data_IF_481957667894
#
_entry.id   IF_481957667894
#
_cell.length_a   1.000
_cell.length_b   1.000
_cell.length_c   1.000
_cell.angle_alpha   90.00
_cell.angle_beta   90.00
_cell.angle_gamma   90.00
#
_symmetry.space_group_name_H-M   'P 1'
#
loop_
_entity.id
_entity.type
_entity.pdbx_description
1 polymer ?
#
# COMPACT_ATOMS: atom_id res chain seq x y z
N UNK A 1 -9.56 11.31 14.51
CA UNK A 1 -8.96 12.30 14.23
C UNK A 1 -7.51 11.16 14.92
N UNK A 2 -7.55 10.50 15.74
CA UNK A 2 -6.23 9.60 16.74
C UNK A 2 -6.03 8.49 15.85
N UNK A 3 -6.80 7.91 15.17
CA UNK A 3 -5.97 6.68 14.21
C UNK A 3 -5.37 7.48 12.44
N UNK A 4 -5.66 8.75 12.31
CA UNK A 4 -4.57 9.00 11.14
C UNK A 4 -3.74 10.04 11.69
N UNK A 5 -3.82 10.29 12.95
CA UNK A 5 -2.32 10.33 13.78
C UNK A 5 -1.11 9.20 14.10
N UNK A 6 -1.73 8.39 14.06
CA UNK A 6 -1.38 6.92 14.55
C UNK A 6 -0.78 6.58 13.20
N UNK A 7 -1.64 6.42 11.97
CA UNK A 7 -0.57 6.28 10.70
C UNK A 7 0.36 6.87 10.54
N UNK A 8 -0.06 8.56 10.33
CA UNK A 8 1.21 9.59 9.96
C UNK A 8 2.69 9.18 11.00
N UNK A 9 2.28 9.16 12.10
CA UNK A 9 3.48 8.86 12.82
C UNK A 9 4.47 7.45 12.41
N UNK A 10 3.41 6.56 12.10
CA UNK A 10 4.16 5.27 11.34
C UNK A 10 4.67 5.34 9.91
N UNK A 11 3.77 6.37 8.84
CA UNK A 11 4.55 6.43 7.76
C UNK A 11 5.99 8.00 8.07
N UNK A 12 5.56 8.62 9.09
CA UNK A 12 6.90 9.72 9.45
C UNK A 12 8.21 8.79 9.77
N UNK A 13 7.83 7.77 11.02
CA UNK A 13 9.19 7.19 11.29
C UNK A 13 9.88 6.06 10.00
N UNK A 14 8.91 5.56 9.25
CA UNK A 14 9.29 4.96 7.70
C UNK A 14 10.49 5.49 7.34
N UNK A 15 9.81 7.05 6.65
CA UNK A 15 10.89 7.43 6.31
C UNK A 15 12.06 8.14 6.97
N UNK A 16 12.56 8.35 7.90
CA UNK A 16 13.11 8.93 9.08
C UNK A 16 13.94 7.44 9.16
N UNK A 17 13.69 6.49 9.07
CA UNK A 17 14.64 5.12 9.02
C UNK A 17 15.07 4.73 7.90
N UNK A 18 14.87 6.08 6.63
CA UNK A 18 15.34 5.93 5.29
C UNK A 18 16.47 7.00 5.35
N UNK A 19 16.19 7.69 6.26
CA UNK A 19 17.56 9.35 6.70
C UNK A 19 16.75 10.20 5.36
N UNK A 20 15.59 10.28 5.43
CA UNK A 20 15.45 11.23 4.56
C UNK A 20 15.13 12.45 5.16
N UNK A 21 14.91 13.27 4.57
CA UNK A 21 14.70 15.40 4.66
C UNK A 21 13.27 15.60 5.00
N UNK A 22 13.21 16.71 6.28
CA UNK A 22 12.08 17.13 6.57
C UNK A 22 11.04 17.39 5.27
N UNK A 23 11.42 18.22 4.63
CA UNK A 23 10.71 18.21 3.01
C UNK A 23 10.73 17.53 2.47
N UNK A 24 11.18 16.77 2.26
CA UNK A 24 10.83 15.26 1.70
C UNK A 24 9.56 14.37 2.28
N UNK A 25 9.98 14.34 3.78
CA UNK A 25 9.13 13.53 4.70
C UNK A 25 7.63 14.29 4.61
N UNK A 26 7.45 15.30 4.81
CA UNK A 26 5.88 16.33 4.53
C UNK A 26 5.57 15.90 3.27
N UNK A 27 6.58 16.29 2.07
CA UNK A 27 5.93 16.13 0.67
C UNK A 27 5.61 14.46 0.42
N UNK A 28 6.25 13.44 0.75
CA UNK A 28 5.49 12.42 0.90
C UNK A 28 4.00 11.82 1.78
N UNK A 29 4.45 12.86 2.47
CA UNK A 29 2.84 12.58 3.69
C UNK A 29 1.71 13.02 3.21
N UNK A 30 1.90 14.11 2.68
CA UNK A 30 1.01 14.72 1.67
C UNK A 30 0.18 14.05 0.76
N UNK A 31 1.27 13.05 -0.11
CA UNK A 31 0.81 12.74 -1.44
C UNK A 31 0.39 10.75 -0.85
N UNK A 32 0.59 11.16 0.65
CA UNK A 32 -0.68 9.55 1.01
C UNK A 32 -1.64 9.40 1.18
N UNK A 33 -2.07 10.97 1.93
CA UNK A 33 -3.58 11.06 1.36
C UNK A 33 -4.58 10.99 0.35
N UNK A 34 -3.86 11.59 -0.70
CA UNK A 34 -4.31 11.05 -1.98
C UNK A 34 -4.53 9.56 -2.83
N UNK A 35 -3.70 8.50 -1.85
CA UNK A 35 -3.83 7.26 -2.28
C UNK A 35 -4.48 6.57 -1.09
N UNK A 36 -5.14 6.96 0.25
CA UNK A 36 -5.88 6.34 0.70
C UNK A 36 -7.00 5.18 0.24
N UNK A 37 -7.17 4.11 0.71
CA UNK A 37 -8.88 3.38 0.21
C UNK A 37 -9.59 4.18 -0.19
N UNK A 38 -10.16 3.61 -1.17
CA UNK A 38 -11.89 4.07 -1.03
C UNK A 38 -12.83 3.71 0.20
N UNK A 39 -13.85 4.19 0.25
CA UNK A 39 -14.78 3.47 1.85
C UNK A 39 -14.70 2.28 1.29
N UNK A 40 -14.86 1.44 0.05
CA UNK A 40 -15.48 0.26 0.07
C UNK A 40 -14.14 -0.87 -0.37
N UNK A 41 -13.18 0.01 0.13
CA UNK A 41 -11.96 -0.84 0.37
C UNK A 41 -10.60 -1.12 -0.70
N UNK A 42 -11.74 -0.88 -1.91
CA UNK A 42 -10.87 -0.90 -3.15
C UNK A 42 -10.02 0.20 -3.88
N UNK A 43 -9.05 -0.60 -4.32
CA UNK A 43 -7.56 0.67 -4.96
C UNK A 43 -7.10 0.57 -6.35
N UNK A 44 -7.88 1.52 -7.14
CA UNK A 44 -7.96 1.42 -8.81
C UNK A 44 -6.33 1.96 -8.87
N UNK A 45 -5.96 1.04 -9.77
CA UNK A 45 -4.53 1.59 -10.61
C UNK A 45 -4.81 1.38 -11.83
N UNK A 46 -3.89 1.80 -12.40
CA UNK A 46 -3.42 2.35 -14.33
C UNK A 46 -2.91 0.74 -14.35
N UNK A 47 -3.89 0.31 -15.11
CA UNK A 47 -3.60 -0.89 -15.67
C UNK A 47 -2.29 -0.62 -16.56
N UNK A 48 -1.99 0.22 -17.11
CA UNK A 48 -0.88 0.69 -18.26
C UNK A 48 0.70 0.63 -17.49
N UNK A 49 0.22 0.48 -16.11
CA UNK A 49 1.63 0.41 -14.85
C UNK A 49 2.71 -0.44 -14.90
N UNK A 50 1.15 -1.32 -14.91
CA UNK A 50 2.02 -2.90 -14.56
C UNK A 50 3.26 -3.30 -14.28
N UNK A 51 4.38 -3.04 -15.25
CA UNK A 51 5.15 -3.46 -15.98
C UNK A 51 6.01 -2.48 -15.15
N UNK A 52 6.00 -1.53 -14.39
CA UNK A 52 6.69 -0.58 -13.77
C UNK A 52 6.40 -0.59 -11.93
N UNK A 53 5.56 -1.53 -11.78
CA UNK A 53 5.10 -1.90 -10.21
C UNK A 53 6.04 -2.63 -9.56
N UNK A 54 6.85 -2.34 -8.86
CA UNK A 54 7.52 -3.02 -7.72
C UNK A 54 7.30 -4.61 -7.29
N UNK A 55 7.84 -5.43 -7.34
CA UNK A 55 7.53 -6.46 -6.15
C UNK A 55 7.10 -6.88 -5.02
N UNK A 56 6.91 -7.32 -4.71
CA UNK A 56 6.17 -7.52 -3.33
C UNK A 56 6.46 -8.98 -2.53
N UNK A 57 6.95 -8.36 -1.44
CA UNK A 57 7.81 -9.46 -0.88
C UNK A 57 7.34 -9.83 0.86
N UNK A 58 6.61 -10.94 0.76
CA UNK A 58 6.46 -11.22 2.68
C UNK A 58 7.71 -12.76 3.25
N UNK A 59 7.74 -12.08 4.41
CA UNK A 59 8.81 -13.14 5.17
C UNK A 59 8.32 -13.93 5.82
N UNK A 60 8.08 -15.15 5.72
CA UNK A 60 7.11 -16.52 6.26
C UNK A 60 8.29 -16.98 6.63
N UNK A 61 8.23 -17.78 7.74
CA UNK A 61 9.00 -18.66 8.57
C UNK A 61 10.92 -18.22 7.82
N UNK A 62 10.85 -17.34 7.96
CA UNK A 62 12.55 -17.15 7.31
C UNK A 62 12.75 -16.52 6.13
N UNK A 63 11.63 -17.33 5.14
CA UNK A 63 11.47 -17.67 3.62
C UNK A 63 11.10 -16.43 2.81
N UNK A 64 11.58 -15.75 2.05
CA UNK A 64 10.53 -14.45 1.25
C UNK A 64 9.75 -15.03 0.02
N UNK A 65 8.45 -14.72 0.27
CA UNK A 65 7.61 -15.28 -0.96
C UNK A 65 6.93 -13.63 -1.57
N UNK A 66 7.74 -13.73 -2.81
CA UNK A 66 7.84 -12.13 -3.74
C UNK A 66 6.14 -12.91 -4.84
N UNK A 67 5.68 -11.72 -4.50
CA UNK A 67 4.25 -11.01 -5.81
C UNK A 67 4.69 -10.50 -6.50
N UNK A 68 4.87 -10.78 -8.22
CA UNK A 68 4.71 -9.95 -9.05
C UNK A 68 3.53 -9.23 -9.32
N UNK A 69 3.29 -7.91 -9.77
CA UNK A 69 2.26 -7.16 -10.31
C UNK A 69 1.21 -8.03 -10.83
N UNK A 70 1.42 -8.84 -11.52
CA UNK A 70 0.45 -9.80 -12.43
C UNK A 70 -0.06 -10.55 -11.61
N UNK A 71 0.68 -10.92 -9.94
CA UNK A 71 0.16 -11.77 -9.11
C UNK A 71 -0.58 -10.90 -7.86
N UNK A 72 -0.70 -9.43 -7.86
CA UNK A 72 -1.65 -9.01 -6.76
C UNK A 72 -2.08 -7.92 -7.28
N UNK A 73 -2.54 -7.65 -8.95
CA UNK A 73 -3.49 -6.62 -9.48
C UNK A 73 -4.55 -7.94 -10.08
N UNK A 74 -5.45 -7.53 -10.02
CA UNK A 74 -6.43 -7.88 -10.16
C UNK A 74 -6.96 -7.16 -11.30
N UNK A 75 -7.38 -8.27 -12.41
CA UNK A 75 -8.11 -7.54 -13.46
C UNK A 75 -9.44 -7.83 -14.20
N UNK A 76 -10.21 -6.71 -13.90
CA UNK A 76 -11.99 -7.48 -14.13
C UNK A 76 -12.46 -6.52 -15.20
N UNK A 77 -12.64 -7.13 -16.05
CA UNK A 77 -13.86 -7.00 -17.51
C UNK A 77 -13.23 -7.27 -18.26
N UNK A 78 -13.01 -6.99 -19.74
CA UNK A 78 -12.21 -7.33 -20.80
C UNK A 78 -12.22 -6.19 -22.22
N UNK A 79 -11.24 -6.16 -22.43
CA UNK A 79 -10.85 -5.51 -23.72
C UNK A 79 -10.72 -3.50 -22.81
N UNK A 80 -10.93 -3.31 -23.68
CA UNK A 80 -11.00 -1.56 -22.94
C UNK A 80 -11.57 -1.16 -22.17
N UNK A 81 -12.51 -1.94 -21.36
CA UNK A 81 -13.09 -1.81 -20.14
C UNK A 81 -12.13 -2.67 -18.81
N UNK A 82 -11.41 -3.01 -19.50
CA UNK A 82 -10.32 -3.73 -18.11
C UNK A 82 -10.15 -2.60 -16.99
N UNK A 83 -10.78 -2.73 -15.95
CA UNK A 83 -10.31 -2.09 -14.64
C UNK A 83 -8.83 -2.89 -13.85
N UNK A 84 -8.12 -2.44 -13.39
CA UNK A 84 -7.12 -2.71 -12.42
C UNK A 84 -7.47 -2.43 -10.96
N UNK A 85 -7.48 -3.45 -10.21
CA UNK A 85 -7.86 -3.35 -8.44
C UNK A 85 -6.19 -4.03 -8.01
N UNK A 86 -6.02 -3.60 -6.89
CA UNK A 86 -4.88 -3.99 -5.71
C UNK A 86 -5.77 -4.87 -5.34
N UNK A 87 -4.77 -6.82 -5.24
CA UNK A 87 -5.64 -7.71 -4.50
C UNK A 87 -5.03 -7.43 -2.56
N UNK A 88 -4.74 -6.27 -2.55
CA UNK A 88 -4.13 -5.97 -1.30
C UNK A 88 -5.82 -4.71 -0.64
N UNK A 89 -6.32 -5.28 0.18
CA UNK A 89 -7.40 -4.59 0.93
C UNK A 89 -6.70 -4.24 2.27
N UNK A 90 -7.12 -2.42 2.83
CA UNK A 90 -6.86 -2.45 4.36
C UNK A 90 -7.63 -3.12 5.43
N UNK A 91 -7.14 -3.38 6.52
CA UNK A 91 -7.93 -3.99 7.32
C UNK A 91 -7.70 -3.90 8.95
N UNK A 92 -8.34 -2.61 9.33
CA UNK A 92 -8.15 -2.07 10.60
C UNK A 92 -7.91 -3.18 11.70
N UNK A 93 -6.62 -4.16 12.60
CA UNK A 93 -6.45 -4.92 13.12
C UNK A 93 -6.84 -3.98 14.39
N UNK A 94 -7.35 -3.95 15.30
CA UNK A 94 -7.93 -3.21 16.57
C UNK A 94 -6.75 -3.90 17.44
N UNK A 95 -6.15 -3.39 18.46
CA UNK A 95 -5.86 -4.11 19.59
C UNK A 95 -6.08 -4.71 20.50
N UNK A 96 -5.81 -5.88 21.02
CA UNK A 96 -4.69 -6.35 21.34
C UNK A 96 -4.50 -7.45 20.02
N UNK A 97 -4.95 -7.52 19.01
CA UNK A 97 -4.56 -8.50 18.29
C UNK A 97 -4.06 -8.42 16.92
N UNK A 98 -3.28 -7.24 16.97
CA UNK A 98 -2.39 -6.98 15.79
C UNK A 98 -1.53 -6.33 16.52
N UNK A 99 -0.14 -6.19 15.70
CA UNK A 99 -0.21 -6.41 14.53
C UNK A 99 0.24 -7.66 14.27
N UNK A 100 -0.50 -8.48 13.14
CA UNK A 100 -0.19 -10.42 12.96
C UNK A 100 0.94 -10.16 12.15
N UNK A 101 2.22 -9.55 12.22
CA UNK A 101 3.29 -9.76 11.50
C UNK A 101 4.70 -9.73 12.14
#
# INVERSE_FOLDING_TARGET
MCHACEMAVVWMTNQLAKNQTQDLIFKYINQLCDRIPSPMGESSVDCSRLASMPDVAFSIGGKQFVLTPEQYILKIGEGDATQCISGFTAMDIPRPRGPLW
#
